data_IF_314872714660
#
_entry.id   IF_314872714660
#
_cell.length_a   1.000
_cell.length_b   1.000
_cell.length_c   1.000
_cell.angle_alpha   90.00
_cell.angle_beta   90.00
_cell.angle_gamma   90.00
#
_symmetry.space_group_name_H-M   'P 1'
#
loop_
_entity.id
_entity.type
_entity.pdbx_description
1 polymer ?
#
# COMPACT_ATOMS: atom_id res chain seq x y z
N UNK A 1 -3.62 -18.21 -10.68
CA UNK A 1 -2.99 -16.93 -10.71
C UNK A 1 -3.57 -16.29 -9.36
N UNK A 2 -2.26 -15.94 -8.31
CA UNK A 2 -2.36 -15.57 -6.97
C UNK A 2 -3.38 -13.86 -7.00
N UNK A 3 -3.44 -13.31 -8.07
CA UNK A 3 -3.89 -12.21 -8.34
C UNK A 3 -5.23 -11.95 -8.04
N UNK A 4 -5.70 -13.07 -9.09
CA UNK A 4 -7.16 -13.57 -9.22
C UNK A 4 -7.81 -13.96 -8.15
N UNK A 5 -7.35 -14.46 -7.19
CA UNK A 5 -7.55 -15.23 -6.29
C UNK A 5 -7.84 -14.09 -4.95
N UNK A 6 -7.24 -13.00 -5.13
CA UNK A 6 -7.19 -11.69 -4.24
C UNK A 6 -8.54 -11.19 -4.30
N UNK A 7 -9.05 -11.69 -5.54
CA UNK A 7 -10.45 -10.11 -5.63
C UNK A 7 -11.39 -11.69 -5.18
N UNK A 8 -11.57 -12.60 -4.79
CA UNK A 8 -11.84 -13.79 -4.45
C UNK A 8 -12.29 -13.37 -2.89
N UNK A 9 -10.86 -13.16 -2.58
CA UNK A 9 -10.98 -13.33 -0.90
C UNK A 9 -10.89 -11.84 -0.35
N UNK A 10 -11.82 -11.00 -1.09
CA UNK A 10 -11.96 -9.12 -0.54
C UNK A 10 -11.25 -8.84 -0.61
N UNK A 11 -10.03 -8.16 -1.66
CA UNK A 11 -9.02 -7.90 -1.83
C UNK A 11 -9.53 -6.53 -2.67
N UNK A 12 -9.06 -5.48 -2.74
CA UNK A 12 -9.52 -4.72 -3.80
C UNK A 12 -8.18 -3.95 -4.06
N UNK A 13 -8.61 -3.82 -5.42
CA UNK A 13 -7.40 -2.99 -6.18
C UNK A 13 -7.60 -1.77 -6.45
N UNK A 14 -7.28 -0.81 -6.12
CA UNK A 14 -7.46 0.71 -6.73
C UNK A 14 -6.36 1.15 -7.66
N UNK A 15 -6.89 1.90 -8.97
CA UNK A 15 -6.30 1.85 -10.20
C UNK A 15 -6.65 3.16 -10.44
N UNK A 16 -5.11 4.15 -10.77
CA UNK A 16 -5.40 5.35 -10.84
C UNK A 16 -5.44 5.30 -12.50
N UNK A 17 -5.54 6.20 -13.03
CA UNK A 17 -5.75 6.66 -14.48
C UNK A 17 -5.24 8.37 -14.79
N UNK A 18 -4.76 8.64 -15.61
CA UNK A 18 -4.50 10.46 -15.91
C UNK A 18 -3.96 10.09 -17.51
N UNK A 19 -5.49 10.97 -17.93
CA UNK A 19 -5.65 11.55 -19.05
C UNK A 19 -5.78 10.09 -19.84
N UNK A 20 -6.52 9.24 -19.47
CA UNK A 20 -6.88 7.81 -20.23
C UNK A 20 -5.69 6.90 -19.75
N UNK A 21 -4.57 7.45 -19.57
CA UNK A 21 -3.25 6.05 -19.26
C UNK A 21 -3.73 5.53 -17.97
N UNK A 22 -3.58 4.10 -17.68
CA UNK A 22 -3.05 3.52 -16.54
C UNK A 22 -1.74 4.29 -15.89
N UNK A 23 -1.89 4.69 -15.20
CA UNK A 23 -0.40 5.43 -13.67
C UNK A 23 0.14 4.36 -12.94
N UNK A 24 -0.81 3.96 -12.26
CA UNK A 24 -0.62 3.04 -10.88
C UNK A 24 -2.10 2.41 -10.14
N UNK A 25 -1.18 1.97 -9.47
CA UNK A 25 -2.07 1.38 -8.45
C UNK A 25 -2.26 0.35 -7.29
N UNK A 26 -2.52 0.15 -6.66
CA UNK A 26 -2.11 -0.61 -5.10
C UNK A 26 -3.32 -1.26 -4.84
N UNK A 27 -2.92 -2.13 -3.89
CA UNK A 27 -4.27 -3.31 -3.18
C UNK A 27 -4.19 -2.95 -1.65
N UNK A 28 -5.35 -3.18 -1.53
CA UNK A 28 -5.90 -3.32 0.29
C UNK A 28 -6.87 -4.48 0.84
N UNK A 29 -6.41 -4.70 1.79
CA UNK A 29 -7.34 -5.86 2.50
C UNK A 29 -7.24 -5.24 4.13
N UNK A 30 -8.63 -5.61 4.33
CA UNK A 30 -8.96 -5.51 5.95
C UNK A 30 -8.96 -6.61 6.33
N UNK A 31 -7.78 -6.80 7.41
CA UNK A 31 -7.79 -8.23 8.21
C UNK A 31 -7.11 -7.98 9.51
N UNK A 32 -7.13 -9.26 10.17
CA UNK A 32 -6.84 -9.60 11.85
C UNK A 32 -5.27 -9.82 11.67
N UNK A 33 -4.66 -9.95 10.67
CA UNK A 33 -3.26 -11.11 10.30
C UNK A 33 -3.19 -10.64 9.09
N UNK A 34 -1.69 -10.28 9.00
CA UNK A 34 -1.00 -10.43 7.63
C UNK A 34 0.23 -10.61 7.65
N UNK A 35 0.79 -11.57 6.73
CA UNK A 35 2.57 -11.66 6.58
C UNK A 35 2.85 -10.90 5.55
N UNK A 36 4.22 -10.45 6.15
CA UNK A 36 5.52 -9.61 5.49
C UNK A 36 6.06 -10.91 5.05
N UNK A 37 6.10 -10.87 3.52
CA UNK A 37 6.55 -11.94 3.07
C UNK A 37 8.04 -11.25 3.04
N UNK A 38 8.77 -9.80 2.60
CA UNK A 38 10.20 -9.67 2.69
C UNK A 38 10.84 -10.25 3.98
N UNK A 39 10.23 -10.07 4.60
CA UNK A 39 10.91 -10.62 6.02
C UNK A 39 9.88 -11.93 7.00
N UNK A 40 9.44 -12.52 6.25
CA UNK A 40 9.00 -13.88 6.57
C UNK A 40 8.26 -13.65 7.93
N UNK A 41 7.09 -12.82 8.43
CA UNK A 41 6.76 -12.98 10.01
C UNK A 41 5.55 -12.22 9.54
N UNK A 42 4.71 -12.75 10.13
CA UNK A 42 3.60 -12.73 10.60
C UNK A 42 2.95 -11.55 11.84
N UNK A 43 2.06 -11.09 11.71
CA UNK A 43 1.66 -9.50 12.50
C UNK A 43 0.51 -9.72 12.56
N UNK A 44 -0.34 -9.48 13.53
CA UNK A 44 -1.43 -9.16 13.78
C UNK A 44 -1.35 -7.75 13.92
N UNK A 45 -2.77 -7.52 12.63
CA UNK A 45 -3.26 -5.86 12.10
C UNK A 45 -4.61 -5.77 12.39
N UNK A 46 -5.57 -6.54 13.43
CA UNK A 46 -6.77 -5.96 13.97
C UNK A 46 -7.35 -4.89 13.68
N UNK A 47 -8.23 -5.76 12.10
CA UNK A 47 -9.06 -5.11 11.06
C UNK A 47 -8.31 -3.64 10.66
N UNK A 48 -7.25 -3.52 10.59
CA UNK A 48 -6.56 -2.51 9.73
C UNK A 48 -6.51 -3.20 8.15
N UNK A 49 -6.95 -1.75 7.53
CA UNK A 49 -6.30 -2.35 5.88
C UNK A 49 -5.16 -2.17 5.98
N UNK A 50 -4.84 -3.04 5.44
CA UNK A 50 -2.91 -3.43 4.69
C UNK A 50 -3.06 -2.79 3.33
N UNK A 51 -1.84 -1.80 3.26
CA UNK A 51 -1.70 -1.28 1.78
C UNK A 51 -0.49 -1.95 1.62
N UNK A 52 -0.65 -2.47 0.07
CA UNK A 52 0.27 -3.62 -0.35
C UNK A 52 0.90 -3.52 -1.85
N UNK A 53 1.13 -3.91 -2.44
CA UNK A 53 1.42 -4.28 -4.00
C UNK A 53 1.27 -3.10 -4.83
N UNK A 54 2.29 -1.91 -4.23
CA UNK A 54 1.56 -0.58 -5.45
C UNK A 54 2.74 -0.61 -6.38
N UNK A 55 2.27 -0.55 -7.77
CA UNK A 55 2.81 -0.46 -8.88
C UNK A 55 2.75 1.03 -9.50
N UNK A 56 3.38 1.75 -9.96
CA UNK A 56 3.75 2.54 -11.04
C UNK A 56 4.28 2.53 -12.03
N UNK A 57 3.84 2.98 -13.51
CA UNK A 57 4.46 2.66 -14.53
C UNK A 57 5.90 3.12 -14.99
N UNK A 58 6.50 2.96 -14.94
CA UNK A 58 7.81 3.56 -15.16
C UNK A 58 7.98 5.04 -15.65
N UNK A 59 7.67 5.32 -16.81
CA UNK A 59 7.45 6.38 -17.38
C UNK A 59 6.55 7.67 -16.32
N UNK A 60 5.78 7.02 -15.95
CA UNK A 60 4.85 7.98 -14.41
C UNK A 60 5.74 8.08 -13.02
N UNK A 61 6.84 7.50 -12.80
CA UNK A 61 7.65 7.47 -11.51
C UNK A 61 8.36 8.72 -11.53
N UNK A 62 8.65 9.44 -10.26
CA UNK A 62 9.11 10.45 -9.44
C UNK A 62 8.07 11.62 -9.96
N UNK A 63 6.51 11.32 -10.43
CA UNK A 63 5.53 12.53 -10.69
C UNK A 63 5.23 12.71 -9.54
N UNK A 64 4.66 11.90 -8.53
CA UNK A 64 4.19 12.29 -7.45
C UNK A 64 2.94 11.50 -7.52
N UNK A 65 2.88 10.44 -8.13
CA UNK A 65 1.33 9.71 -8.34
C UNK A 65 1.48 8.47 -7.26
N UNK A 66 2.53 8.18 -6.58
CA UNK A 66 2.45 6.88 -5.59
C UNK A 66 1.95 8.15 -4.54
N UNK A 67 2.06 9.36 -4.39
CA UNK A 67 1.75 10.07 -2.96
C UNK A 67 0.25 10.11 -3.41
N UNK A 68 0.12 10.53 -4.40
CA UNK A 68 -1.54 11.18 -4.79
C UNK A 68 -2.41 9.88 -4.53
N UNK A 69 -1.97 8.86 -5.17
CA UNK A 69 -2.81 7.29 -4.80
C UNK A 69 -3.10 7.04 -3.02
N UNK A 70 -2.29 7.02 -2.61
CA UNK A 70 -2.21 6.90 -0.83
C UNK A 70 -3.04 8.21 -0.67
N UNK A 71 -2.98 9.36 -0.65
CA UNK A 71 -3.86 10.36 -0.20
C UNK A 71 -5.33 10.02 -0.85
N UNK A 72 -5.53 9.65 -1.98
CA UNK A 72 -7.23 9.21 -2.40
C UNK A 72 -7.77 7.94 -1.55
N UNK A 73 -6.75 6.92 -1.08
CA UNK A 73 -7.01 6.03 -0.27
C UNK A 73 -7.49 6.65 1.13
N UNK A 74 -6.58 7.20 1.59
CA UNK A 74 -6.87 7.88 2.77
C UNK A 74 -7.92 8.90 2.99
N UNK A 75 -8.39 9.31 1.98
CA UNK A 75 -9.60 10.14 1.68
C UNK A 75 -11.10 9.64 1.61
N UNK A 76 -10.82 8.40 0.82
CA UNK A 76 -12.08 7.41 0.78
C UNK A 76 -12.68 6.33 2.32
N UNK A 77 -11.44 6.21 3.28
CA UNK A 77 -11.57 5.55 4.21
C UNK A 77 -11.81 5.71 5.52
N UNK A 78 -12.19 7.57 5.89
CA UNK A 78 -11.76 8.52 6.79
C UNK A 78 -12.02 7.78 8.07
N UNK A 79 -12.87 6.64 8.41
CA UNK A 79 -12.98 6.12 9.58
C UNK A 79 -12.40 4.26 9.76
N UNK A 80 -11.48 4.14 9.33
CA UNK A 80 -10.41 3.35 8.59
C UNK A 80 -9.14 3.63 9.44
N UNK A 81 -8.25 2.81 9.71
CA UNK A 81 -6.99 2.73 10.04
C UNK A 81 -5.99 1.89 8.61
N UNK A 82 -5.19 2.48 8.30
CA UNK A 82 -4.52 1.47 7.68
C UNK A 82 -3.44 1.15 7.80
N UNK A 83 -2.22 0.34 7.35
CA UNK A 83 -1.19 -0.36 7.74
C UNK A 83 -0.51 -0.49 6.17
N UNK A 84 0.19 0.23 5.89
CA UNK A 84 1.03 0.57 4.85
C UNK A 84 3.00 -0.05 5.70
N UNK A 85 3.75 -0.59 5.17
CA UNK A 85 5.00 -1.08 5.32
C UNK A 85 5.55 -0.67 3.96
N UNK A 86 7.38 -0.39 3.91
CA UNK A 86 8.68 -0.40 3.33
C UNK A 86 9.31 -0.86 3.66
N UNK A 87 10.44 -1.42 2.85
CA UNK A 87 12.07 -2.33 2.98
C UNK A 87 12.69 -0.32 3.82
N UNK A 88 13.45 -0.68 4.53
CA UNK A 88 13.80 0.52 5.43
C UNK A 88 15.09 1.14 4.42
N UNK A 89 15.62 0.36 3.43
CA UNK A 89 16.11 0.73 2.26
C UNK A 89 15.46 1.37 1.40
N UNK A 90 14.06 1.30 1.02
CA UNK A 90 13.53 1.91 0.07
C UNK A 90 12.91 3.39 0.01
N UNK A 91 13.85 4.37 -0.06
CA UNK A 91 13.73 5.55 0.82
C UNK A 91 12.95 6.21 -0.49
N UNK A 92 12.70 5.86 -1.72
CA UNK A 92 11.43 7.12 -1.95
C UNK A 92 10.21 6.29 -1.60
N UNK A 93 9.81 4.90 -1.64
CA UNK A 93 8.37 4.75 -0.88
C UNK A 93 8.41 5.05 0.14
N UNK A 94 9.35 5.23 1.24
CA UNK A 94 9.52 5.90 2.49
C UNK A 94 9.10 7.43 2.62
N UNK A 95 9.00 8.26 1.52
CA UNK A 95 9.53 9.48 1.50
C UNK A 95 7.86 9.48 0.97
N UNK A 96 7.63 8.74 0.09
CA UNK A 96 5.54 8.92 -0.53
C UNK A 96 5.11 8.79 0.50
N UNK A 97 5.05 7.69 1.48
CA UNK A 97 4.10 7.47 2.30
C UNK A 97 4.13 8.43 3.57
N UNK A 98 5.25 8.81 4.04
CA UNK A 98 5.22 9.83 4.88
C UNK A 98 4.68 11.34 4.02
N UNK A 99 4.79 12.00 3.54
CA UNK A 99 4.45 13.09 2.56
C UNK A 99 3.00 12.85 2.37
N UNK A 100 2.20 11.58 2.24
CA UNK A 100 0.95 11.24 1.84
C UNK A 100 -0.09 11.43 3.58
N UNK A 101 1.02 11.65 4.68
CA UNK A 101 0.10 11.71 6.11
C UNK A 101 0.18 10.66 6.58
N UNK A 102 0.99 9.66 6.67
CA UNK A 102 1.01 8.53 7.21
C UNK A 102 2.07 8.82 8.04
N UNK A 103 1.63 8.10 9.49
CA UNK A 103 2.58 8.12 10.74
C UNK A 103 3.61 7.00 10.68
N UNK A 104 4.91 7.22 10.80
CA UNK A 104 5.98 6.23 11.28
C UNK A 104 5.54 5.85 12.81
N UNK A 105 5.33 4.22 12.96
CA UNK A 105 4.87 3.31 13.64
C UNK A 105 5.96 3.18 14.60
N UNK A 106 6.89 2.08 13.67
CA UNK A 106 7.76 1.33 13.99
C UNK A 106 8.78 0.72 13.14
N UNK A 107 9.99 0.24 13.68
CA UNK A 107 10.47 -0.50 12.68
C UNK A 107 10.50 -1.86 12.66
N UNK A 108 10.43 -2.83 11.85
CA UNK A 108 10.70 -4.53 12.62
C UNK A 108 11.45 -5.24 11.88
N UNK A 109 11.57 -5.75 12.48
CA UNK A 109 13.39 -6.99 12.31
C UNK A 109 12.99 -8.23 12.01
N UNK A 110 13.68 -9.00 11.20
CA UNK A 110 13.80 -10.09 10.83
C UNK A 110 14.54 -11.03 11.86
N UNK A 111 13.68 -11.45 12.95
CA UNK A 111 14.62 -12.18 14.54
C UNK A 111 15.13 -13.47 13.63
#
# INVERSE_FOLDING_TARGET
>A
NNKINRFKKNYYLLVLFYKKNFVCCGWMHETDNWHISEINTDIKTNNLIVLFDFFTVPKFRNKGFYKKILILIRNKRTKKSFLIYCLKTNIRSKKGILNAGFNFKKEIKKI
#
